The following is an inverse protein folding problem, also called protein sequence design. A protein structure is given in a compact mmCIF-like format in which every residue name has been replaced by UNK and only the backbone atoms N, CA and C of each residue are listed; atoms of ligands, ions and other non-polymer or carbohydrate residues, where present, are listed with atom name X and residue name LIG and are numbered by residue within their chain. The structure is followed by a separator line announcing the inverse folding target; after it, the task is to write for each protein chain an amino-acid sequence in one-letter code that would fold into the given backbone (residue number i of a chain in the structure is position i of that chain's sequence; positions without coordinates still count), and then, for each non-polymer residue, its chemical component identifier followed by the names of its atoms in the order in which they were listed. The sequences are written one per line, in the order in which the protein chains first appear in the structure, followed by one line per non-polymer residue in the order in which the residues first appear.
data_IF_569040455545
#
_entry.id   IF_569040455545
#
_cell.length_a   1.000
_cell.length_b   1.000
_cell.length_c   1.000
_cell.angle_alpha   90.00
_cell.angle_beta   90.00
_cell.angle_gamma   90.00
#
_symmetry.space_group_name_H-M   'P 1'
#
loop_
_entity.id
_entity.type
_entity.pdbx_description
1 polymer ?
#
# COMPACT_ATOMS: atom_id res chain seq x y z
N UNK A 1 -25.10 5.10 -0.30
CA UNK A 1 -23.57 5.16 -1.17
C UNK A 1 -22.63 4.11 -0.30
N UNK A 2 -21.66 3.84 -0.95
CA UNK A 2 -20.31 2.64 -0.17
C UNK A 2 -19.86 3.83 1.02
N UNK A 3 -19.37 4.61 1.04
CA UNK A 3 -19.54 5.54 2.80
C UNK A 3 -20.17 4.97 3.67
N UNK A 4 -21.49 5.19 3.35
CA UNK A 4 -22.51 5.21 4.49
C UNK A 4 -22.55 3.82 5.04
N UNK A 5 -22.34 2.40 3.79
CA UNK A 5 -22.23 1.44 4.26
C UNK A 5 -21.18 0.79 5.45
N UNK A 6 -19.83 1.69 4.96
CA UNK A 6 -18.61 1.45 5.66
C UNK A 6 -18.55 1.94 7.21
N UNK A 7 -19.25 3.12 7.00
CA UNK A 7 -19.34 3.99 8.51
C UNK A 7 -20.39 3.20 9.44
N UNK A 8 -21.28 2.30 8.47
CA UNK A 8 -22.13 1.31 9.69
C UNK A 8 -21.66 0.24 9.91
N UNK A 9 -20.82 -0.42 9.39
CA UNK A 9 -20.19 -1.64 9.20
C UNK A 9 -18.47 -1.28 10.43
N UNK A 10 -18.55 0.04 10.82
CA UNK A 10 -17.01 0.01 11.73
C UNK A 10 -17.05 -0.63 12.87
N UNK A 11 -16.94 -1.34 13.46
CA UNK A 11 -16.56 -1.66 15.10
C UNK A 11 -16.67 -0.97 15.93
N UNK A 12 -16.72 -1.62 17.34
CA UNK A 12 -17.11 -0.39 18.26
C UNK A 12 -15.42 -0.43 18.60
N UNK A 13 -14.70 -1.02 18.57
CA UNK A 13 -13.14 -0.59 18.95
C UNK A 13 -12.42 0.62 17.84
N UNK A 14 -13.10 0.58 16.53
CA UNK A 14 -12.85 1.68 15.67
C UNK A 14 -12.34 0.74 14.11
N UNK A 15 -11.69 -0.30 14.32
CA UNK A 15 -11.87 -1.39 13.19
C UNK A 15 -12.50 -1.65 12.25
N UNK A 16 -12.46 -1.77 10.68
CA UNK A 16 -13.10 -2.82 10.11
C UNK A 16 -12.36 -4.62 9.72
N UNK A 17 -13.67 -5.41 10.09
CA UNK A 17 -12.97 -6.59 10.16
C UNK A 17 -13.35 -7.22 8.58
N UNK A 18 -12.88 -8.39 8.83
CA UNK A 18 -13.12 -9.39 7.25
C UNK A 18 -14.78 -9.32 7.07
N UNK A 19 -14.74 -9.84 5.95
CA UNK A 19 -16.09 -10.82 5.61
C UNK A 19 -16.80 -11.29 6.61
N UNK A 20 -16.21 -12.17 7.28
CA UNK A 20 -16.95 -12.77 8.27
C UNK A 20 -16.78 -12.20 9.64
N UNK A 21 -16.32 -11.33 9.95
CA UNK A 21 -16.28 -10.64 11.23
C UNK A 21 -15.46 -10.91 12.09
N UNK A 22 -14.39 -11.70 11.92
CA UNK A 22 -13.56 -12.51 12.83
C UNK A 22 -12.18 -11.68 12.87
N UNK A 23 -11.55 -11.11 12.26
CA UNK A 23 -10.68 -10.46 12.25
C UNK A 23 -9.98 -9.26 11.79
N UNK A 24 -9.69 -7.75 12.63
CA UNK A 24 -9.25 -6.57 12.14
C UNK A 24 -8.03 -6.46 11.87
N UNK A 25 -7.77 -6.16 10.58
CA UNK A 25 -6.75 -5.97 10.00
C UNK A 25 -6.33 -4.15 9.93
N UNK A 26 -4.94 -3.92 10.30
CA UNK A 26 -4.60 -2.87 10.06
C UNK A 26 -4.49 -2.12 8.49
N UNK A 27 -3.99 -2.82 7.61
CA UNK A 27 -3.98 -2.39 6.39
C UNK A 27 -5.64 -1.95 6.17
N UNK A 28 -6.43 -2.72 6.16
CA UNK A 28 -8.06 -3.33 5.21
C UNK A 28 -8.54 -1.64 6.33
N UNK A 29 -8.32 -1.77 7.01
CA UNK A 29 -8.59 -0.63 8.31
C UNK A 29 -7.94 0.94 7.51
N UNK A 30 -6.33 0.84 7.29
CA UNK A 30 -6.24 2.07 6.50
C UNK A 30 -6.55 2.31 5.49
N UNK A 31 -6.50 1.89 4.73
CA UNK A 31 -7.64 1.89 3.06
C UNK A 31 -8.97 1.93 3.20
N UNK A 32 -9.36 1.79 4.10
CA UNK A 32 -10.86 2.49 4.06
C UNK A 32 -11.09 3.91 4.49
N UNK A 33 -9.86 4.29 5.64
CA UNK A 33 -9.42 6.05 6.10
C UNK A 33 -9.21 5.85 4.89
N UNK A 34 -8.24 5.98 3.83
CA UNK A 34 -8.28 6.95 2.97
C UNK A 34 -9.36 7.50 1.75
N UNK A 35 -10.16 6.12 1.83
CA UNK A 35 -11.71 6.54 1.29
C UNK A 35 -12.22 7.38 1.95
N UNK A 36 -12.35 7.27 3.37
CA UNK A 36 -12.88 8.13 4.46
C UNK A 36 -13.02 9.66 4.19
N UNK A 37 -11.23 9.83 3.63
CA UNK A 37 -10.71 11.02 3.95
C UNK A 37 -10.83 11.83 2.73
N UNK A 38 -11.04 10.59 1.50
CA UNK A 38 -11.29 11.65 0.44
C UNK A 38 -12.80 12.04 0.88
N UNK A 39 -14.16 11.22 1.27
CA UNK A 39 -15.37 11.46 1.22
C UNK A 39 -15.99 12.55 2.05
N UNK A 40 -14.86 12.76 3.29
CA UNK A 40 -14.80 14.18 3.70
C UNK A 40 -14.81 15.28 3.29
N UNK A 41 -13.69 15.47 2.26
CA UNK A 41 -13.31 16.62 1.22
C UNK A 41 -14.22 16.96 0.14
N UNK A 42 -15.31 15.70 0.20
CA UNK A 42 -16.46 16.24 -0.47
C UNK A 42 -17.53 16.45 0.28
N UNK A 43 -17.17 16.57 1.31
CA UNK A 43 -18.49 16.90 2.70
C UNK A 43 -19.26 16.40 3.21
N UNK A 44 -19.40 14.81 3.21
CA UNK A 44 -19.50 13.88 4.03
C UNK A 44 -19.23 13.88 5.42
N UNK A 45 -20.23 13.87 6.48
CA UNK A 45 -19.84 13.64 7.72
C UNK A 45 -19.32 12.26 8.40
N UNK A 46 -18.27 11.77 8.73
CA UNK A 46 -17.32 10.95 8.54
C UNK A 46 -16.45 10.89 9.97
N UNK A 47 -16.48 11.72 10.70
CA UNK A 47 -15.91 12.37 11.19
C UNK A 47 -14.70 11.37 12.43
N UNK A 48 -16.52 10.87 13.19
CA UNK A 48 -16.27 10.39 14.22
C UNK A 48 -15.46 9.13 13.29
N UNK A 49 -15.95 8.48 12.21
CA UNK A 49 -15.64 7.13 12.03
C UNK A 49 -13.85 7.11 11.69
N UNK A 50 -13.74 8.36 11.31
CA UNK A 50 -11.94 8.60 10.97
C UNK A 50 -11.08 8.66 11.91
N UNK A 51 -11.86 9.43 12.79
CA UNK A 51 -11.02 9.45 14.41
C UNK A 51 -10.35 8.17 14.98
N UNK A 52 -12.00 7.29 15.41
CA UNK A 52 -12.17 5.74 15.65
C UNK A 52 -11.13 4.84 15.31
N UNK A 53 -11.28 5.08 13.55
CA UNK A 53 -10.21 4.23 12.86
C UNK A 53 -8.52 4.76 12.97
N UNK A 54 -8.53 5.64 12.90
CA UNK A 54 -6.55 5.89 13.45
C UNK A 54 -6.73 5.75 14.51
N UNK A 55 -6.96 6.01 16.01
CA UNK A 55 -7.05 5.88 17.25
C UNK A 55 -6.87 3.79 17.28
N UNK A 56 -7.78 3.26 16.60
CA UNK A 56 -6.90 1.97 16.69
C UNK A 56 -6.01 1.65 16.19
N UNK A 57 -6.05 2.06 14.90
CA UNK A 57 -4.49 1.79 13.92
C UNK A 57 -3.61 2.41 14.89
N UNK A 58 -3.21 3.03 15.79
CA UNK A 58 -2.45 3.75 16.60
C UNK A 58 -2.08 2.74 17.82
N UNK A 59 -3.54 2.43 18.31
CA UNK A 59 -3.51 1.11 19.29
C UNK A 59 -2.53 -0.31 19.17
N UNK A 60 -2.36 -0.27 17.68
CA UNK A 60 -1.60 -1.29 17.49
C UNK A 60 -0.07 -0.59 17.27
N UNK A 61 0.27 0.12 17.60
CA UNK A 61 2.29 0.53 17.68
C UNK A 61 2.50 0.39 18.84
N UNK A 62 3.35 -0.73 18.94
CA UNK A 62 4.32 -0.75 20.13
C UNK A 62 4.92 -0.07 20.54
N UNK A 63 6.16 -0.11 21.62
CA UNK A 63 7.04 1.09 22.26
C UNK A 63 7.78 1.60 21.21
N UNK A 64 8.67 0.34 20.18
CA UNK A 64 9.87 0.87 19.38
C UNK A 64 9.18 1.38 17.96
N UNK A 65 7.71 1.71 17.72
CA UNK A 65 7.59 2.00 16.67
C UNK A 65 6.88 0.89 15.70
N UNK A 66 7.03 -0.29 15.96
CA UNK A 66 6.46 -1.28 15.16
C UNK A 66 5.15 -1.31 14.55
N UNK A 67 4.29 -1.21 13.74
CA UNK A 67 2.79 -1.63 14.12
C UNK A 67 2.46 -2.88 13.51
N UNK A 68 1.51 -3.76 13.99
CA UNK A 68 1.43 -4.69 13.72
C UNK A 68 -0.21 -4.77 13.78
N UNK A 69 -0.58 -6.22 13.06
CA UNK A 69 -2.12 -6.74 13.13
C UNK A 69 -2.25 -7.80 13.93
N UNK A 70 -3.72 -7.08 15.02
CA UNK A 70 -3.21 -8.04 15.82
C UNK A 70 -4.03 -9.37 15.80
N UNK A 71 -3.64 -10.02 14.63
CA UNK A 71 -4.15 -11.58 14.02
C UNK A 71 -3.44 -12.11 14.19
N UNK A 72 -2.83 -12.82 14.58
CA UNK A 72 -2.14 -14.36 13.98
C UNK A 72 -1.62 -14.60 12.70
N UNK A 73 -0.39 -14.46 12.14
CA UNK A 73 -0.34 -14.66 10.78
C UNK A 73 -1.51 -13.84 9.75
N UNK A 74 -1.50 -13.28 9.93
CA UNK A 74 -3.21 -12.39 9.14
C UNK A 74 -2.64 -12.04 7.98
N UNK A 75 -0.99 -12.60 7.40
CA UNK A 75 -0.91 -12.34 5.90
C UNK A 75 -0.51 -13.85 5.44
N UNK A 76 -0.88 -14.59 6.31
CA UNK A 76 -0.15 -16.62 6.03
C UNK A 76 0.63 -16.90 6.30
N UNK A 77 2.27 -16.31 5.85
CA UNK A 77 3.62 -16.40 6.21
C UNK A 77 4.04 -15.02 6.25
N UNK A 78 4.48 -15.29 7.66
CA UNK A 78 4.98 -14.31 8.34
C UNK A 78 6.04 -13.65 7.31
N UNK A 79 6.60 -12.36 7.43
CA UNK A 79 8.09 -12.24 6.82
C UNK A 79 8.11 -10.69 6.24
N UNK A 80 9.16 -10.19 5.56
CA UNK A 80 9.54 -8.90 5.31
C UNK A 80 8.33 -8.24 4.58
N UNK A 81 7.54 -8.58 3.46
CA UNK A 81 6.23 -8.07 2.59
C UNK A 81 5.03 -7.38 4.10
N UNK A 82 4.95 -8.79 4.94
CA UNK A 82 3.82 -8.63 5.85
C UNK A 82 4.34 -7.32 7.04
N UNK A 83 5.57 -6.93 7.15
CA UNK A 83 6.16 -5.88 7.97
C UNK A 83 6.15 -4.61 7.71
N UNK A 84 6.91 -4.53 5.65
CA UNK A 84 7.05 -3.10 5.05
C UNK A 84 5.63 -2.38 5.25
N UNK A 85 4.50 -3.82 4.15
CA UNK A 85 3.02 -3.36 3.60
C UNK A 85 2.68 -2.23 4.75
N UNK A 86 3.18 -2.24 5.90
CA UNK A 86 2.45 -0.98 7.44
C UNK A 86 3.24 0.18 6.77
N UNK A 87 3.81 0.30 6.05
CA UNK A 87 4.33 1.68 5.48
C UNK A 87 3.04 2.42 4.95
N UNK A 88 2.05 1.58 3.96
CA UNK A 88 1.35 1.67 3.50
C UNK A 88 0.04 2.24 4.23
N UNK A 89 0.01 2.20 5.38
CA UNK A 89 -0.95 2.31 6.90
C UNK A 89 -1.02 4.30 7.27
N UNK A 90 -0.03 4.67 6.89
CA UNK A 90 0.48 5.69 7.88
C UNK A 90 -0.12 6.98 7.05
N UNK A 91 -0.07 6.88 5.76
CA UNK A 91 -0.64 8.29 5.01
C UNK A 91 -1.83 9.11 5.40
N UNK A 92 -2.70 7.87 5.60
CA UNK A 92 -4.30 8.06 6.71
C UNK A 92 -4.06 8.88 7.75
N UNK A 93 -3.12 7.97 8.40
CA UNK A 93 -2.82 9.14 9.97
C UNK A 93 -2.24 10.19 10.05
N UNK A 94 -1.51 10.63 8.81
CA UNK A 94 -1.13 11.88 8.84
C UNK A 94 -1.69 12.88 7.94
N UNK A 95 -2.42 12.33 7.06
CA UNK A 95 -3.89 13.35 6.38
C UNK A 95 -4.75 13.75 7.58
N UNK A 96 -5.46 12.61 8.54
CA UNK A 96 -6.03 12.56 9.37
C UNK A 96 -5.65 13.85 10.22
N UNK A 97 -4.38 13.83 10.90
CA UNK A 97 -3.46 15.01 11.93
C UNK A 97 -3.11 15.95 11.22
N UNK A 98 -3.65 16.25 10.12
CA UNK A 98 -3.37 17.38 9.21
C UNK A 98 -4.91 18.17 9.57
N UNK A 99 -6.34 17.41 8.96
CA UNK A 99 -7.50 17.86 8.89
C UNK A 99 -7.96 18.38 9.98
N UNK A 100 -7.57 17.42 11.29
CA UNK A 100 -8.26 17.57 12.62
C UNK A 100 -7.13 18.52 13.76
N UNK A 101 -5.82 18.88 12.82
CA UNK A 101 -5.19 19.69 13.82
C UNK A 101 -4.45 18.85 14.83
N UNK A 102 -4.25 17.24 14.15
CA UNK A 102 -3.86 16.68 15.65
C UNK A 102 -2.46 15.70 15.69
N UNK A 103 -1.17 16.84 15.91
CA UNK A 103 -0.28 16.43 15.83
C UNK A 103 0.13 14.93 16.57
N UNK A 104 -0.32 14.44 17.39
CA UNK A 104 -0.22 12.83 18.02
C UNK A 104 -0.48 11.89 16.96
N UNK A 105 -1.36 12.11 15.83
CA UNK A 105 -1.44 11.19 14.50
C UNK A 105 -0.27 11.25 13.88
N UNK A 106 0.14 12.14 13.72
CA UNK A 106 1.09 12.55 12.63
C UNK A 106 2.69 12.22 13.36
N UNK A 107 2.98 12.86 14.55
CA UNK A 107 4.01 12.15 15.74
C UNK A 107 4.13 10.33 15.49
N UNK A 108 2.47 9.74 15.72
CA UNK A 108 2.54 7.92 15.46
C UNK A 108 3.24 7.98 14.42
N UNK A 109 2.74 8.76 13.41
CA UNK A 109 2.95 8.11 11.82
C UNK A 109 4.48 8.04 11.46
N UNK A 110 5.04 9.31 11.89
CA UNK A 110 6.48 9.38 12.22
C UNK A 110 7.11 8.39 12.79
N UNK A 111 6.86 7.80 13.66
CA UNK A 111 7.85 7.12 14.62
C UNK A 111 7.33 5.60 13.85
N UNK A 112 6.39 5.18 13.34
CA UNK A 112 6.21 3.91 12.40
C UNK A 112 7.30 3.89 11.26
N UNK A 113 7.18 4.81 10.59
CA UNK A 113 7.99 5.00 9.50
C UNK A 113 9.39 5.16 9.65
N UNK A 114 9.77 6.23 10.71
CA UNK A 114 11.53 5.48 11.30
C UNK A 114 11.65 4.02 11.80
N UNK A 115 10.64 3.39 12.52
CA UNK A 115 11.02 2.02 12.65
C UNK A 115 11.30 1.33 11.50
N UNK A 116 10.78 1.40 10.36
CA UNK A 116 10.64 0.61 8.78
C UNK A 116 11.75 1.11 8.37
N UNK A 117 11.78 2.21 8.00
CA UNK A 117 13.35 2.79 7.86
C UNK A 117 14.68 1.94 8.00
N UNK A 118 14.57 2.62 9.61
CA UNK A 118 16.02 2.04 10.47
C UNK A 118 16.44 0.61 10.29
N UNK A 119 15.39 -0.11 10.52
CA UNK A 119 15.55 -2.04 10.43
C UNK A 119 15.44 -2.26 8.96
N UNK A 120 14.83 -2.10 8.14
CA UNK A 120 14.35 -2.93 6.86
C UNK A 120 14.82 -1.94 5.41
N UNK A 121 16.14 -1.27 5.87
CA UNK A 121 16.48 -0.31 4.67
C UNK A 121 16.54 -1.04 3.57
N UNK A 122 17.65 -2.07 4.05
CA UNK A 122 18.29 -3.15 2.95
C UNK A 122 17.19 -3.72 1.85
N UNK A 123 16.06 -3.91 2.87
CA UNK A 123 15.00 -4.79 2.24
C UNK A 123 14.05 -3.85 0.93
N UNK A 124 13.78 -2.05 1.43
CA UNK A 124 13.60 -1.12 0.70
C UNK A 124 14.29 -1.33 -0.61
N UNK A 125 15.71 -1.10 -0.13
CA UNK A 125 16.40 -0.40 -1.76
C UNK A 125 16.23 -2.23 -2.36
N UNK A 126 16.35 -3.36 -1.79
CA UNK A 126 16.44 -4.14 -2.34
C UNK A 126 15.84 -5.45 -3.25
N UNK A 127 14.39 -4.84 -3.68
CA UNK A 127 13.50 -5.17 -4.50
C UNK A 127 12.98 -7.11 -4.13
N UNK A 128 13.47 -7.65 -3.10
CA UNK A 128 13.47 -9.15 -2.57
C UNK A 128 12.18 -9.35 -2.63
N UNK A 129 11.00 -8.94 -2.44
CA UNK A 129 9.54 -9.88 -2.47
C UNK A 129 8.89 -9.34 -3.46
N UNK A 130 7.48 -9.97 -3.27
CA UNK A 130 6.21 -10.19 -4.54
C UNK A 130 6.14 -8.24 -4.89
N UNK A 131 6.25 -8.06 -6.13
CA UNK A 131 6.37 -7.14 -6.83
C UNK A 131 5.25 -5.85 -6.22
N UNK A 132 3.94 -6.52 -6.24
CA UNK A 132 2.71 -5.83 -5.72
C UNK A 132 2.82 -5.10 -4.57
N UNK A 133 3.32 -6.15 -3.81
CA UNK A 133 3.54 -5.39 -2.32
C UNK A 133 4.68 -4.59 -2.15
N UNK A 134 6.03 -4.69 -3.03
CA UNK A 134 6.62 -3.68 -2.95
C UNK A 134 6.49 -2.84 -3.02
N UNK A 135 5.85 -2.23 -4.46
CA UNK A 135 4.79 -1.29 -5.22
C UNK A 135 3.66 -0.29 -3.99
N UNK A 136 3.48 -1.09 -3.26
CA UNK A 136 2.74 -0.28 -2.16
C UNK A 136 3.81 0.54 -1.22
N UNK A 137 5.10 -0.17 -0.85
CA UNK A 137 5.90 0.31 -0.08
C UNK A 137 6.62 1.71 -0.55
N UNK A 138 6.50 1.54 -1.91
CA UNK A 138 7.40 2.56 -2.81
C UNK A 138 6.43 4.04 -3.03
N UNK A 139 5.28 3.73 -3.17
CA UNK A 139 4.00 4.54 -3.17
C UNK A 139 4.12 5.04 -2.02
N UNK A 140 4.07 4.23 -0.51
CA UNK A 140 3.88 4.29 0.52
C UNK A 140 4.89 5.59 0.91
N UNK A 141 6.28 5.69 0.69
CA UNK A 141 7.58 6.31 0.89
C UNK A 141 6.87 7.84 0.13
N UNK A 142 6.57 7.47 -0.80
CA UNK A 142 6.34 8.81 -1.66
C UNK A 142 5.33 10.14 -0.79
N UNK A 143 4.56 9.20 -0.39
CA UNK A 143 3.62 9.70 0.43
C UNK A 143 3.06 10.31 1.72
N UNK A 144 4.61 9.21 2.78
CA UNK A 144 4.93 10.13 3.76
C UNK A 144 6.02 11.04 3.62
N UNK A 145 6.66 11.29 2.60
CA UNK A 145 7.59 12.48 2.80
C UNK A 145 8.73 11.80 2.31
N UNK A 146 9.11 10.51 1.98
CA UNK A 146 10.35 9.78 2.31
C UNK A 146 10.44 9.46 0.66
N UNK A 147 10.63 10.48 -0.20
CA UNK A 147 10.14 10.45 -1.94
C UNK A 147 12.36 10.19 -2.20
N UNK A 148 13.11 10.98 -1.29
CA UNK A 148 14.64 10.26 -1.72
C UNK A 148 14.76 8.84 -2.13
N UNK A 149 14.44 8.46 -0.97
CA UNK A 149 14.68 6.71 -0.35
C UNK A 149 13.41 5.91 -1.57
N UNK A 150 12.23 6.51 -1.83
CA UNK A 150 11.43 5.84 -2.58
C UNK A 150 12.33 5.85 -4.28
N UNK A 151 13.38 7.27 -4.75
CA UNK A 151 13.55 7.16 -5.82
C UNK A 151 14.95 6.61 -5.72
N UNK A 152 15.16 6.51 -4.81
CA UNK A 152 16.80 5.35 -5.15
C UNK A 152 16.50 4.09 -5.11
N UNK A 153 15.45 3.74 -4.34
CA UNK A 153 15.00 2.13 -4.07
C UNK A 153 13.87 1.98 -5.99
N UNK A 154 13.02 2.85 -6.25
CA UNK A 154 13.20 2.36 -7.99
C UNK A 154 13.61 2.46 -8.65
N UNK A 155 14.77 3.11 -8.91
CA UNK A 155 15.75 3.04 -9.93
C UNK A 155 17.02 1.77 -9.56
N UNK A 156 16.88 1.16 -8.39
CA UNK A 156 17.78 -0.33 -8.13
C UNK A 156 16.24 -0.90 -9.08
N UNK A 157 15.48 -0.85 -7.96
CA UNK A 157 14.39 -2.05 -9.29
C UNK A 157 14.34 -1.90 -10.85
N UNK A 158 14.66 -0.72 -11.13
CA UNK A 158 14.54 -0.58 -12.80
C UNK A 158 15.51 -1.63 -13.64
N UNK A 159 16.77 -1.77 -13.03
CA UNK A 159 17.54 -2.37 -13.70
C UNK A 159 16.96 -3.96 -14.14
N UNK A 160 15.73 -4.64 -13.36
CA UNK A 160 14.92 -5.73 -13.68
C UNK A 160 14.01 -5.41 -14.36
N UNK A 161 13.16 -4.20 -14.67
CA UNK A 161 12.13 -3.59 -15.64
C UNK A 161 12.67 -4.37 -17.14
N UNK A 162 11.83 -5.05 -17.64
CA UNK A 162 12.06 -5.25 -19.29
C UNK A 162 11.89 -3.90 -20.18
N UNK A 163 12.55 -4.13 -21.11
CA UNK A 163 12.67 -3.46 -22.45
C UNK A 163 11.30 -2.91 -22.63
N UNK A 164 10.61 -3.74 -23.07
CA UNK A 164 8.78 -3.82 -23.36
C UNK A 164 7.81 -2.57 -22.02
N UNK A 165 8.82 -3.01 -20.53
CA UNK A 165 7.98 -2.00 -19.62
C UNK A 165 7.62 -3.08 -18.06
N UNK A 166 7.71 -4.69 -18.74
CA UNK A 166 7.55 -5.37 -17.84
C UNK A 166 8.39 -4.95 -16.49
N UNK A 167 7.48 -5.13 -15.17
CA UNK A 167 8.86 -5.27 -14.37
C UNK A 167 7.79 -6.64 -13.14
N UNK A 168 8.58 -7.73 -13.41
CA UNK A 168 8.67 -8.86 -12.99
C UNK A 168 8.33 -9.29 -11.67
N UNK A 169 7.85 -10.11 -10.98
CA UNK A 169 6.81 -10.46 -9.83
C UNK A 169 8.52 -10.34 -8.73
N UNK A 170 9.15 -11.19 -8.89
CA UNK A 170 10.22 -11.16 -8.56
C UNK A 170 11.49 -11.02 -9.15
N UNK A 171 12.28 -11.06 -8.54
CA UNK A 171 13.99 -10.59 -9.31
C UNK A 171 14.14 -12.06 -10.80
N UNK A 172 13.98 -13.04 -10.21
CA UNK A 172 14.39 -14.54 -10.88
C UNK A 172 13.25 -14.98 -11.88
N UNK A 173 12.12 -14.45 -12.24
CA UNK A 173 10.93 -14.62 -12.93
C UNK A 173 10.36 -13.95 -13.97
N UNK A 174 9.75 -14.63 -14.82
CA UNK A 174 9.02 -14.29 -16.04
C UNK A 174 7.67 -13.89 -15.91
N UNK A 175 6.89 -13.79 -14.55
CA UNK A 175 5.56 -13.25 -15.05
C UNK A 175 5.50 -11.85 -13.97
N UNK A 176 4.65 -11.43 -14.09
CA UNK A 176 4.41 -10.35 -13.68
C UNK A 176 2.60 -9.82 -12.80
N UNK A 177 2.54 -8.83 -11.76
CA UNK A 177 1.75 -8.66 -11.30
C UNK A 177 1.07 -7.39 -11.93
N UNK A 178 -0.02 -7.92 -12.57
CA UNK A 178 -0.82 -6.63 -12.78
C UNK A 178 -1.15 -5.51 -11.96
N UNK A 179 -1.53 -5.78 -11.17
CA UNK A 179 -1.93 -4.37 -9.54
C UNK A 179 -0.43 -4.09 -9.91
N UNK A 180 0.60 -4.53 -9.50
CA UNK A 180 1.96 -4.07 -9.23
C UNK A 180 2.49 -3.18 -10.00
N UNK A 181 2.10 -3.51 -11.49
CA UNK A 181 2.20 -2.63 -12.70
C UNK A 181 1.70 -1.31 -12.46
N UNK A 182 0.54 -1.28 -12.20
CA UNK A 182 0.04 -0.20 -12.38
C UNK A 182 0.47 1.09 -10.58
N UNK A 183 0.09 0.46 -9.77
CA UNK A 183 0.82 0.54 -8.33
C UNK A 183 2.58 1.42 -8.80
N UNK A 184 3.35 0.65 -9.86
CA UNK A 184 4.73 1.31 -10.11
C UNK A 184 4.59 2.33 -11.08
N UNK A 185 3.72 2.46 -11.67
CA UNK A 185 3.38 3.59 -12.44
C UNK A 185 3.16 4.61 -11.93
N UNK A 186 2.21 4.80 -10.76
CA UNK A 186 2.01 5.34 -9.91
C UNK A 186 3.04 6.28 -8.97
N UNK A 187 3.92 5.24 -8.26
CA UNK A 187 4.89 5.62 -7.63
C UNK A 187 5.91 6.63 -9.03
N UNK A 188 6.64 6.09 -10.30
CA UNK A 188 7.28 6.82 -10.89
C UNK A 188 6.51 8.36 -11.35
N UNK A 189 5.05 8.69 -11.11
CA UNK A 189 4.69 10.09 -11.78
C UNK A 189 4.80 10.76 -10.51
N UNK A 190 4.59 10.03 -9.20
CA UNK A 190 4.59 10.80 -7.91
C UNK A 190 6.32 11.05 -8.12
N UNK A 191 7.04 10.25 -8.35
CA UNK A 191 8.06 10.57 -8.37
C UNK A 191 8.45 11.69 -9.51
N UNK A 192 7.87 12.26 -10.39
CA UNK A 192 8.00 13.63 -11.41
C UNK A 192 8.43 12.43 -12.89
N UNK A 193 8.96 11.31 -12.30
CA UNK A 193 9.31 10.76 -13.61
C UNK A 193 8.16 10.02 -14.71
N UNK A 194 7.60 10.73 -15.52
CA UNK A 194 6.61 11.14 -16.07
C UNK A 194 6.92 9.39 -17.35
N UNK A 195 8.18 9.35 -18.08
CA UNK A 195 8.69 8.73 -19.47
C UNK A 195 8.24 6.93 -18.45
N UNK A 196 9.05 7.04 -17.33
CA UNK A 196 9.06 5.40 -16.89
C UNK A 196 7.98 4.73 -16.67
N UNK A 197 6.77 6.20 -16.03
CA UNK A 197 5.54 5.67 -15.38
C UNK A 197 4.78 5.51 -16.84
N UNK A 198 4.74 6.24 -18.02
CA UNK A 198 4.01 6.05 -18.81
C UNK A 198 4.40 4.58 -19.64
N UNK A 199 5.60 4.34 -19.88
CA UNK A 199 6.50 2.83 -20.12
C UNK A 199 5.78 1.86 -19.38
N UNK A 200 5.66 2.17 -17.99
CA UNK A 200 5.22 0.65 -17.15
C UNK A 200 3.63 0.63 -17.49
N UNK A 201 3.07 1.48 -17.25
CA UNK A 201 1.22 2.38 -17.64
C UNK A 201 1.07 1.53 -18.76
N UNK A 202 1.97 1.96 -20.05
CA UNK A 202 1.49 1.25 -21.11
C UNK A 202 1.43 0.03 -21.61
N UNK A 203 2.63 -0.95 -20.47
CA UNK A 203 2.56 -2.36 -20.50
C UNK A 203 1.57 -2.94 -19.72
N UNK A 204 1.23 -2.12 -18.28
CA UNK A 204 0.26 -2.65 -18.00
C UNK A 204 -1.27 -2.14 -18.68
N UNK A 205 -1.69 -1.35 -19.36
CA UNK A 205 -2.53 -1.29 -20.17
C UNK A 205 -2.81 -2.11 -21.66
N UNK A 206 -1.98 -3.31 -21.38
CA UNK A 206 -1.93 -4.06 -23.15
C UNK A 206 -1.90 -5.44 -22.42
N UNK A 207 -2.12 -5.58 -21.19
CA UNK A 207 -2.84 -6.37 -20.37
C UNK A 207 -4.08 -6.87 -19.99
N UNK A 208 -4.91 -5.78 -20.69
CA UNK A 208 -5.98 -5.65 -20.24
C UNK A 208 -7.05 -6.75 -21.33
N UNK A 209 -7.98 -7.80 -20.59
CA UNK A 209 -8.56 -8.91 -21.16
C UNK A 209 -9.78 -8.27 -21.92
N UNK A 210 -10.57 -9.12 -22.86
CA UNK A 210 -11.58 -8.99 -23.65
C UNK A 210 -12.80 -8.38 -23.01
N UNK A 211 -12.89 -8.81 -21.30
CA UNK A 211 -13.82 -8.58 -20.38
C UNK A 211 -13.63 -6.77 -19.80
N UNK A 212 -12.48 -6.32 -19.97
CA UNK A 212 -12.10 -5.03 -19.64
C UNK A 212 -11.44 -4.95 -18.34
N UNK A 213 -11.20 -6.64 -17.35
CA UNK A 213 -10.85 -6.44 -16.69
C UNK A 213 -8.84 -6.96 -16.70
N UNK A 214 -8.44 -7.13 -15.94
CA UNK A 214 -7.03 -7.30 -15.60
C UNK A 214 -6.66 -8.68 -14.76
N UNK A 215 -6.08 -10.22 -15.32
CA UNK A 215 -5.94 -11.27 -14.13
C UNK A 215 -4.85 -10.46 -13.27
N UNK A 216 -4.97 -11.33 -12.37
CA UNK A 216 -3.85 -11.02 -10.79
C UNK A 216 -2.70 -10.99 -11.71
N UNK A 217 -1.92 -11.91 -12.32
CA UNK A 217 -0.90 -12.20 -12.92
C UNK A 217 -0.92 -12.94 -14.77
N UNK A 218 0.70 -12.42 -14.97
CA UNK A 218 0.49 -12.53 -16.47
C UNK A 218 2.11 -13.04 -16.41
N UNK A 219 2.39 -14.28 -17.41
CA UNK A 219 3.47 -14.85 -18.32
C UNK A 219 3.93 -13.84 -19.36
N UNK A 220 5.34 -14.25 -19.44
CA UNK A 220 5.64 -13.79 -21.13
C UNK A 220 5.29 -14.62 -22.31
N UNK A 221 4.46 -15.68 -21.99
CA UNK A 221 4.48 -16.46 -22.91
C UNK A 221 2.57 -16.67 -23.55
N UNK A 222 2.22 -15.36 -22.87
CA UNK A 222 0.50 -14.80 -22.98
C UNK A 222 -0.21 -15.83 -22.61
N UNK A 223 0.02 -16.64 -21.10
CA UNK A 223 -0.44 -17.70 -20.46
C UNK A 223 -0.81 -17.10 -19.40
N UNK A 224 -2.31 -16.27 -18.97
CA UNK A 224 -2.48 -14.94 -18.59
C UNK A 224 -2.78 -15.92 -16.77
N UNK A 225 -2.46 -16.26 -16.70
CA UNK A 225 -2.61 -16.60 -15.24
C UNK A 225 -1.56 -17.94 -14.80
N UNK A 226 -0.36 -18.12 -14.10
CA UNK A 226 0.41 -19.07 -13.89
C UNK A 226 0.06 -19.79 -12.58
N UNK A 227 -1.08 -19.57 -12.01
CA UNK A 227 -1.46 -20.58 -11.14
C UNK A 227 -2.61 -21.64 -11.28
N UNK A 228 -2.92 -20.95 -12.83
CA UNK A 228 -4.27 -21.88 -13.27
C UNK A 228 -3.71 -23.32 -13.60
#
# INVERSE_FOLDING_TARGET
TYTAWLCRIQHEDGAWYDTEGKAPYVFDTAQILKGLLAAKQLGMDVDDNIKAGCEWIISNINEEGRLTTPVKDAWGTPGICSELIHLYCLSPLIEAGKIYNNRYYIDMADKVAKYYIDNYREDILGFGFLSHFYAYVMEALCDIGQTDLAREAMHNMEKYQYENGMIPAYKDVEWTCSTGMFQFAITWYKLGELEKGNKTFEYAMQLQNESGGWYGSYTMTDNPNPFD
#
